data_IF_985695093276
#
_entry.id   IF_985695093276
#
_cell.length_a   1.000
_cell.length_b   1.000
_cell.length_c   1.000
_cell.angle_alpha   90.00
_cell.angle_beta   90.00
_cell.angle_gamma   90.00
#
_symmetry.space_group_name_H-M   'P 1'
#
loop_
_entity.id
_entity.type
_entity.pdbx_description
1 polymer ?
#
# COMPACT_ATOMS: atom_id res chain seq x y z
N UNK A 1 -12.00 5.50 -13.21
CA UNK A 1 -11.69 4.70 -12.00
C UNK A 1 -10.41 4.77 -11.44
N UNK A 2 -10.27 4.40 -10.27
CA UNK A 2 -8.87 4.71 -9.47
C UNK A 2 -7.74 3.64 -9.63
N UNK A 3 -6.89 3.53 -9.38
CA UNK A 3 -5.65 2.22 -9.33
C UNK A 3 -4.58 2.57 -8.31
N UNK A 4 -4.14 1.49 -8.07
CA UNK A 4 -3.25 1.21 -7.27
C UNK A 4 -2.01 1.73 -8.03
N UNK A 5 -0.85 2.80 -7.38
CA UNK A 5 -0.17 3.46 -8.41
C UNK A 5 1.55 2.17 -8.75
N UNK A 6 1.90 2.23 -7.59
CA UNK A 6 2.71 1.37 -7.88
C UNK A 6 2.89 -0.38 -8.20
N UNK A 7 1.51 -0.95 -8.64
CA UNK A 7 1.66 -1.64 -9.71
C UNK A 7 1.59 -1.61 -11.29
N UNK A 8 2.48 -2.79 -11.63
CA UNK A 8 2.24 -2.67 -13.23
C UNK A 8 1.44 -2.55 -13.94
N UNK A 9 0.53 -3.66 -13.57
CA UNK A 9 -1.32 -3.71 -14.06
C UNK A 9 -1.84 -2.54 -13.38
N UNK A 10 -2.96 -2.65 -14.14
CA UNK A 10 -3.95 -1.75 -13.89
C UNK A 10 -4.92 -2.10 -12.59
N UNK A 11 -4.57 -2.33 -11.18
CA UNK A 11 -5.04 -3.04 -10.49
C UNK A 11 -6.04 -1.90 -9.81
N UNK A 12 -7.53 -2.29 -9.97
CA UNK A 12 -8.38 -1.30 -9.32
C UNK A 12 -8.06 -1.02 -7.87
N UNK A 13 -8.53 -0.32 -7.40
CA UNK A 13 -9.20 0.30 -5.67
C UNK A 13 -9.67 -0.33 -5.58
N UNK A 14 -11.03 -0.79 -6.02
CA UNK A 14 -11.90 -1.33 -5.51
C UNK A 14 -11.53 -2.71 -4.97
N UNK A 15 -10.18 -3.24 -5.57
CA UNK A 15 -9.55 -4.75 -4.92
C UNK A 15 -9.02 -4.26 -3.80
N UNK A 16 -9.29 -3.36 -3.11
CA UNK A 16 -8.44 -3.12 -1.80
C UNK A 16 -8.47 -4.29 -0.89
N UNK A 17 -9.54 -5.33 -0.70
CA UNK A 17 -9.57 -5.84 0.12
C UNK A 17 -8.60 -7.21 -0.19
N UNK A 18 -9.27 -7.72 -1.78
CA UNK A 18 -7.99 -8.75 -2.11
C UNK A 18 -6.76 -8.45 -2.07
N UNK A 19 -6.25 -7.24 -2.83
CA UNK A 19 -4.91 -6.81 -2.19
C UNK A 19 -4.18 -6.89 -1.03
N UNK A 20 -4.63 -6.09 -0.08
CA UNK A 20 -4.48 -6.11 1.11
C UNK A 20 -4.50 -7.17 1.98
N UNK A 21 -5.33 -8.63 1.34
CA UNK A 21 -5.09 -9.94 2.02
C UNK A 21 -4.10 -10.99 1.34
N UNK A 22 -4.13 -10.34 0.49
CA UNK A 22 -3.25 -11.36 -1.16
C UNK A 22 -4.66 -12.48 -1.38
N UNK A 23 -5.72 -12.23 -1.84
CA UNK A 23 -6.59 -12.82 -1.93
C UNK A 23 -7.41 -12.56 -2.98
N UNK A 24 -7.08 -12.86 -3.90
CA UNK A 24 -8.53 -12.99 -5.21
C UNK A 24 -9.47 -14.16 -5.18
N UNK A 25 -10.60 -13.63 -5.49
CA UNK A 25 -11.62 -14.12 -5.39
C UNK A 25 -12.06 -14.85 -6.43
N UNK A 26 -13.05 -15.95 -7.19
CA UNK A 26 -13.91 -16.75 -8.17
C UNK A 26 -14.39 -15.63 -8.90
N UNK A 27 -14.10 -15.86 -10.47
CA UNK A 27 -14.48 -14.40 -11.07
C UNK A 27 -13.98 -13.08 -11.00
N UNK A 28 -13.11 -12.74 -10.05
CA UNK A 28 -12.17 -11.75 -10.14
C UNK A 28 -11.55 -12.03 -11.60
N UNK A 29 -11.10 -10.50 -12.05
CA UNK A 29 -10.50 -9.97 -13.16
C UNK A 29 -10.05 -9.04 -13.81
N UNK A 30 -8.22 -9.12 -14.00
CA UNK A 30 -7.40 -8.32 -13.61
C UNK A 30 -6.80 -7.83 -15.02
N UNK A 31 -7.06 -6.46 -15.22
CA UNK A 31 -6.05 -6.51 -16.90
C UNK A 31 -4.91 -6.05 -16.53
N UNK A 32 -4.36 -5.50 -17.62
CA UNK A 32 -2.96 -4.89 -17.05
C UNK A 32 -3.07 -3.14 -17.78
N UNK A 33 -3.84 -3.09 -18.35
CA UNK A 33 -3.98 -1.76 -18.92
C UNK A 33 -5.58 -1.49 -18.55
N UNK A 34 -5.84 0.19 -17.88
CA UNK A 34 -6.98 0.71 -17.23
C UNK A 34 -8.02 0.75 -18.64
N UNK A 35 -7.63 0.83 -19.90
CA UNK A 35 -8.59 0.42 -20.49
C UNK A 35 -9.78 -0.91 -20.81
N UNK A 36 -9.02 -1.88 -20.25
CA UNK A 36 -9.38 -3.30 -19.84
C UNK A 36 -10.88 -2.75 -19.18
N UNK A 37 -11.31 -1.91 -18.24
CA UNK A 37 -12.14 -1.98 -17.31
C UNK A 37 -13.51 -1.24 -18.09
N UNK A 38 -12.63 -0.49 -19.34
CA UNK A 38 -13.88 0.66 -20.19
C UNK A 38 -15.00 -0.78 -20.83
N UNK A 39 -16.72 0.35 -21.48
CA UNK A 39 -17.38 -1.00 -21.94
C UNK A 39 -16.54 -0.83 -23.11
N UNK A 40 -16.67 -2.05 -23.59
CA UNK A 40 -15.90 -2.96 -24.39
C UNK A 40 -17.75 -2.75 -25.90
N UNK A 41 -17.81 -1.63 -27.01
CA UNK A 41 -18.12 -1.82 -27.52
C UNK A 41 -17.94 -2.39 -29.15
N UNK A 42 -16.18 -1.98 -29.01
CA UNK A 42 -15.33 -2.58 -30.49
C UNK A 42 -14.27 -2.87 -30.07
N UNK A 43 -13.88 -3.72 -28.90
CA UNK A 43 -12.62 -4.29 -28.23
C UNK A 43 -12.05 -3.13 -27.68
N UNK A 44 -11.25 -3.64 -26.93
CA UNK A 44 -10.00 -2.93 -26.08
C UNK A 44 -8.92 -3.33 -26.83
N UNK A 45 -8.25 -2.32 -27.86
CA UNK A 45 -7.11 -2.24 -28.42
C UNK A 45 -5.80 -2.41 -27.84
N UNK A 46 -5.67 -1.45 -26.96
CA UNK A 46 -4.70 -1.23 -26.24
C UNK A 46 -4.65 -2.43 -25.22
N UNK A 47 -5.64 -2.97 -24.80
CA UNK A 47 -5.22 -4.40 -23.60
C UNK A 47 -4.25 -5.64 -24.38
N UNK A 48 -3.03 -5.97 -24.10
CA UNK A 48 -2.49 -7.10 -23.76
C UNK A 48 -2.59 -8.11 -23.32
N UNK A 49 -3.16 -7.99 -21.61
CA UNK A 49 -3.33 -9.34 -20.61
C UNK A 49 -4.58 -9.26 -20.10
N UNK A 50 -4.90 -10.31 -19.54
CA UNK A 50 -5.93 -10.41 -18.78
C UNK A 50 -5.67 -11.33 -17.88
N UNK A 51 -6.16 -11.63 -16.58
CA UNK A 51 -5.96 -12.89 -16.19
C UNK A 51 -7.73 -13.10 -15.28
N UNK A 52 -8.37 -14.12 -15.47
CA UNK A 52 -9.54 -14.56 -14.78
C UNK A 52 -9.06 -15.45 -13.38
N UNK A 53 -9.63 -15.51 -12.33
CA UNK A 53 -9.51 -16.14 -11.55
C UNK A 53 -11.10 -17.34 -11.32
N UNK A 54 -10.47 -18.64 -11.77
CA UNK A 54 -11.14 -20.00 -12.18
C UNK A 54 -11.36 -20.87 -11.10
N UNK A 55 -10.67 -20.87 -10.23
CA UNK A 55 -11.19 -21.56 -8.64
C UNK A 55 -10.01 -20.90 -7.45
N UNK A 56 -10.56 -20.13 -7.03
CA UNK A 56 -9.99 -19.39 -5.47
C UNK A 56 -9.82 -20.75 -4.34
N UNK A 57 -8.51 -20.56 -3.58
CA UNK A 57 -8.64 -20.95 -2.37
C UNK A 57 -9.72 -21.73 -1.66
N UNK A 58 -10.11 -22.71 -1.83
CA UNK A 58 -11.75 -23.34 -0.79
C UNK A 58 -11.53 -23.11 0.40
N UNK A 59 -10.69 -22.41 1.40
CA UNK A 59 -9.94 -22.79 2.74
C UNK A 59 -10.85 -21.18 3.09
N UNK A 60 -12.37 -21.91 3.54
CA UNK A 60 -13.25 -20.84 4.06
C UNK A 60 -13.13 -21.68 5.72
N UNK A 61 -11.99 -22.39 6.41
CA UNK A 61 -12.10 -22.71 7.57
C UNK A 61 -11.58 -21.10 8.21
N UNK A 62 -12.51 -20.39 9.25
CA UNK A 62 -11.58 -19.66 10.05
C UNK A 62 -10.56 -19.85 10.65
N UNK A 63 -9.60 -19.03 10.35
CA UNK A 63 -8.34 -18.88 10.63
C UNK A 63 -8.64 -19.13 12.38
N UNK A 64 -8.35 -20.53 13.08
CA UNK A 64 -8.32 -20.73 14.72
C UNK A 64 -7.82 -19.24 15.33
N UNK A 65 -8.04 -18.84 16.11
CA UNK A 65 -7.92 -17.58 17.06
C UNK A 65 -6.37 -17.81 17.15
N UNK A 66 -5.97 -18.83 17.22
CA UNK A 66 -4.62 -18.97 17.76
C UNK A 66 -3.43 -18.93 16.22
N UNK A 67 -3.83 -18.87 15.18
CA UNK A 67 -3.35 -17.95 14.33
C UNK A 67 -2.67 -16.90 14.51
N UNK A 68 -2.18 -16.65 15.13
CA UNK A 68 -1.47 -14.85 14.73
C UNK A 68 -0.70 -14.04 13.37
N UNK A 69 -0.89 -14.97 12.97
CA UNK A 69 0.15 -15.23 11.69
C UNK A 69 -0.81 -13.66 10.56
N UNK A 70 -0.32 -13.18 10.08
CA UNK A 70 -0.80 -12.30 9.01
C UNK A 70 -1.78 -12.65 8.39
N UNK A 71 -2.79 -12.62 8.35
CA UNK A 71 -3.90 -13.38 7.06
C UNK A 71 -3.22 -13.04 5.75
N UNK A 72 -1.94 -12.14 5.04
CA UNK A 72 -1.63 -12.13 4.07
C UNK A 72 -0.80 -13.13 3.95
N UNK A 73 -0.08 -13.67 4.98
CA UNK A 73 0.78 -14.61 4.70
C UNK A 73 0.58 -15.92 4.59
N UNK A 74 -0.92 -16.31 5.09
CA UNK A 74 -1.43 -17.34 4.62
C UNK A 74 -2.03 -17.54 3.79
N UNK A 75 -2.42 -16.46 2.98
CA UNK A 75 -3.01 -16.18 1.70
C UNK A 75 -1.94 -16.01 0.83
N UNK A 76 -0.93 -15.30 0.42
CA UNK A 76 0.31 -15.49 -0.21
C UNK A 76 0.95 -17.16 -1.03
N UNK A 77 1.12 -17.80 0.14
CA UNK A 77 1.19 -19.27 -0.25
C UNK A 77 -0.12 -20.65 -0.82
N UNK A 78 -1.49 -19.81 -1.09
CA UNK A 78 -2.58 -20.44 -0.96
C UNK A 78 -2.37 -20.57 -2.95
N UNK A 79 -3.02 -22.23 -2.90
CA UNK A 79 -3.49 -22.11 -4.24
C UNK A 79 -4.53 -21.59 -4.89
N UNK A 80 -4.07 -21.45 -6.41
CA UNK A 80 -5.17 -20.88 -7.06
C UNK A 80 -5.05 -21.13 -8.75
N UNK A 81 -6.27 -21.40 -9.42
CA UNK A 81 -6.34 -21.15 -10.66
C UNK A 81 -6.22 -19.83 -11.42
N UNK A 82 -6.03 -19.99 -12.47
CA UNK A 82 -6.10 -19.01 -13.35
C UNK A 82 -6.53 -19.15 -14.78
N UNK A 83 -7.14 -18.26 -15.42
CA UNK A 83 -7.14 -18.07 -16.61
C UNK A 83 -6.39 -16.71 -17.42
N UNK A 84 -5.20 -17.18 -18.31
CA UNK A 84 -4.60 -16.07 -18.63
C UNK A 84 -4.65 -15.86 -20.25
N UNK A 85 -5.40 -14.34 -20.77
CA UNK A 85 -5.35 -14.40 -22.16
C UNK A 85 -4.11 -13.06 -22.69
N UNK A 86 -3.31 -13.47 -23.72
CA UNK A 86 -2.47 -12.70 -24.58
C UNK A 86 -2.98 -12.72 -25.67
N UNK A 87 -3.92 -10.90 -25.50
CA UNK A 87 -4.96 -10.21 -26.51
C UNK A 87 -3.96 -10.25 -27.93
N UNK A 88 -2.43 -9.57 -27.90
CA UNK A 88 -1.62 -9.54 -29.12
C UNK A 88 -1.22 -10.64 -29.60
N UNK A 89 -1.12 -12.03 -29.14
CA UNK A 89 -0.82 -13.24 -29.76
C UNK A 89 -1.79 -14.06 -29.72
N UNK A 90 -3.15 -13.49 -29.40
CA UNK A 90 -4.61 -13.90 -29.30
C UNK A 90 -4.44 -15.88 -28.86
N UNK A 91 -3.70 -15.80 -27.48
CA UNK A 91 -3.42 -17.11 -27.04
C UNK A 91 -4.35 -17.13 -25.25
N UNK A 92 -4.89 -18.22 -24.99
CA UNK A 92 -5.18 -18.50 -23.59
C UNK A 92 -4.60 -19.35 -23.33
N UNK A 93 -3.93 -19.60 -22.09
CA UNK A 93 -3.45 -20.41 -20.99
C UNK A 93 -3.99 -20.49 -20.00
N UNK A 94 -4.00 -21.56 -19.47
CA UNK A 94 -4.15 -22.02 -17.84
C UNK A 94 -3.19 -21.90 -16.56
N UNK A 95 -3.29 -21.69 -15.56
CA UNK A 95 -2.26 -21.78 -14.20
C UNK A 95 -2.87 -22.02 -13.72
N UNK A 96 -2.12 -23.18 -12.76
CA UNK A 96 -1.98 -23.48 -11.63
C UNK A 96 -1.06 -23.11 -10.71
N UNK A 97 -1.21 -22.01 -9.93
CA UNK A 97 -0.02 -21.45 -9.02
C UNK A 97 -0.73 -20.71 -7.83
N UNK A 98 -0.11 -19.51 -7.23
CA UNK A 98 -0.44 -19.21 -5.89
C UNK A 98 -0.75 -18.04 -5.52
N UNK A 99 -1.55 -17.23 -5.03
CA UNK A 99 -1.99 -15.96 -4.60
C UNK A 99 -0.90 -14.74 -5.15
N UNK A 100 0.36 -15.27 -4.58
CA UNK A 100 1.36 -14.28 -4.33
C UNK A 100 1.89 -14.45 -5.67
N UNK A 101 2.14 -15.56 -6.45
CA UNK A 101 2.81 -15.54 -7.47
C UNK A 101 1.69 -14.45 -8.73
N UNK A 102 0.39 -14.92 -8.50
CA UNK A 102 -0.62 -14.06 -9.32
C UNK A 102 -0.32 -12.34 -8.59
N UNK A 103 -0.06 -12.23 -7.76
CA UNK A 103 -0.28 -10.70 -7.04
C UNK A 103 1.47 -10.32 -7.35
N UNK A 104 2.62 -10.95 -7.59
CA UNK A 104 4.18 -10.50 -8.21
C UNK A 104 3.64 -10.22 -8.99
N UNK A 105 3.16 -10.98 -10.38
CA UNK A 105 2.67 -11.02 -11.60
C UNK A 105 2.25 -9.54 -12.24
N UNK A 106 1.37 -9.09 -11.59
CA UNK A 106 0.40 -7.95 -11.37
C UNK A 106 1.84 -7.13 -10.79
N UNK A 107 2.61 -6.82 -9.79
CA UNK A 107 3.20 -6.34 -9.45
C UNK A 107 4.53 -5.45 -10.01
N UNK A 108 4.85 -7.14 -10.77
CA UNK A 108 6.24 -6.39 -11.66
C UNK A 108 6.18 -6.69 -13.45
N UNK A 109 4.77 -6.66 -13.52
CA UNK A 109 4.31 -7.05 -15.39
C UNK A 109 5.29 -8.13 -15.48
N UNK A 110 5.79 -9.37 -14.89
CA UNK A 110 5.96 -10.64 -14.98
C UNK A 110 5.45 -11.78 -15.03
N UNK A 111 5.43 -12.59 -16.38
CA UNK A 111 4.21 -13.46 -16.08
C UNK A 111 5.03 -14.78 -16.01
N UNK A 112 6.99 -15.06 -15.59
CA UNK A 112 6.95 -16.18 -14.95
C UNK A 112 6.95 -16.13 -13.56
N UNK A 113 6.35 -15.18 -12.93
CA UNK A 113 5.73 -15.76 -11.20
C UNK A 113 4.63 -16.96 -11.35
N UNK A 114 4.23 -16.82 -12.70
CA UNK A 114 2.98 -17.53 -12.63
C UNK A 114 3.09 -19.04 -12.87
N UNK A 115 4.69 -19.42 -13.25
CA UNK A 115 4.94 -21.09 -13.64
C UNK A 115 5.19 -21.56 -11.96
N UNK A 116 5.06 -22.52 -12.00
CA UNK A 116 5.20 -23.28 -9.88
C UNK A 116 6.52 -23.51 -10.67
N UNK A 117 7.36 -24.10 -11.86
CA UNK A 117 8.56 -24.31 -11.78
C UNK A 117 10.02 -23.43 -11.34
N UNK A 118 9.61 -22.33 -11.12
CA UNK A 118 10.08 -21.00 -10.62
C UNK A 118 10.19 -20.79 -9.36
N UNK A 119 10.99 -20.66 -8.89
CA UNK A 119 11.30 -20.07 -7.18
C UNK A 119 10.05 -19.67 -6.55
N UNK A 120 9.70 -20.10 -5.35
CA UNK A 120 8.73 -19.10 -4.72
C UNK A 120 8.81 -17.90 -4.38
N UNK A 121 8.63 -16.75 -4.92
CA UNK A 121 8.45 -15.11 -3.87
C UNK A 121 8.93 -15.10 -2.88
N UNK A 122 9.19 -14.46 -2.22
CA UNK A 122 9.38 -13.80 -0.74
C UNK A 122 8.57 -12.94 -0.82
N UNK A 123 7.47 -12.84 0.29
CA UNK A 123 6.18 -11.94 0.71
C UNK A 123 6.74 -10.44 0.97
N UNK A 124 6.09 -9.87 0.31
CA UNK A 124 6.59 -7.98 0.31
C UNK A 124 6.58 -7.98 2.18
N UNK A 125 7.31 -6.77 2.31
CA UNK A 125 7.06 -6.08 3.54
C UNK A 125 6.14 -5.74 3.67
N UNK A 126 5.38 -5.39 5.44
CA UNK A 126 4.28 -5.02 4.96
C UNK A 126 4.01 -3.20 5.69
N UNK A 127 3.27 -2.61 6.27
CA UNK A 127 2.83 -1.30 6.42
C UNK A 127 3.57 -1.33 8.48
N UNK A 128 3.57 -2.39 9.14
CA UNK A 128 4.47 -2.55 10.32
C UNK A 128 6.01 -2.36 9.63
N UNK A 129 6.75 -3.47 9.08
CA UNK A 129 8.10 -3.11 8.59
C UNK A 129 8.56 -2.00 8.26
N UNK A 130 7.57 -1.35 7.45
CA UNK A 130 7.93 -0.07 7.04
C UNK A 130 7.49 1.32 8.12
N UNK A 131 6.75 1.23 9.02
CA UNK A 131 6.75 1.82 10.14
C UNK A 131 8.09 2.14 10.92
N UNK A 132 8.29 0.70 11.13
CA UNK A 132 10.11 0.61 11.96
C UNK A 132 10.95 1.39 11.68
N UNK A 133 10.97 1.84 9.47
CA UNK A 133 11.86 2.22 9.06
C UNK A 133 12.07 3.68 8.88
N UNK A 134 10.47 3.83 9.62
CA UNK A 134 10.65 5.45 9.54
C UNK A 134 11.76 6.52 9.21
N UNK A 135 12.54 5.81 10.99
CA UNK A 135 14.27 6.92 11.05
C UNK A 135 14.99 6.84 10.71
N UNK A 136 15.37 5.07 9.22
CA UNK A 136 15.72 5.38 8.59
C UNK A 136 16.34 6.35 7.62
N UNK A 137 14.95 7.02 7.86
CA UNK A 137 14.46 7.81 6.22
C UNK A 137 14.63 9.61 6.71
N UNK A 138 15.16 9.68 8.13
CA UNK A 138 14.69 10.78 8.56
C UNK A 138 15.68 12.29 8.38
N UNK A 139 16.79 11.50 7.48
CA UNK A 139 17.77 12.85 6.66
C UNK A 139 17.26 13.76 5.57
N UNK A 140 16.30 12.22 5.10
CA UNK A 140 15.60 12.48 3.85
C UNK A 140 14.20 13.38 3.88
N UNK A 141 13.70 13.02 5.00
CA UNK A 141 12.28 14.07 5.64
C UNK A 141 12.62 15.27 5.84
N UNK A 142 13.93 15.70 6.59
CA UNK A 142 14.54 16.78 7.13
C UNK A 142 14.98 17.55 5.71
N UNK A 143 15.46 16.83 4.89
CA UNK A 143 15.54 17.70 3.60
C UNK A 143 14.28 18.20 2.73
N UNK A 144 13.68 17.16 2.61
CA UNK A 144 11.97 17.76 2.15
C UNK A 144 11.34 18.81 3.23
N UNK A 145 11.60 18.48 4.71
CA UNK A 145 11.07 20.02 5.41
C UNK A 145 11.75 21.54 4.90
N UNK A 146 13.41 20.81 4.69
CA UNK A 146 14.22 22.07 4.51
C UNK A 146 14.19 22.85 2.82
N UNK A 147 13.65 21.86 2.03
CA UNK A 147 12.84 22.59 0.55
C UNK A 147 11.57 23.55 0.42
N UNK A 148 11.03 23.90 1.74
CA UNK A 148 10.18 24.51 1.49
C UNK A 148 9.83 26.00 2.05
N UNK A 149 9.74 26.85 1.34
CA UNK A 149 10.06 27.91 1.57
C UNK A 149 9.03 28.68 2.92
N UNK A 150 8.79 27.87 4.57
CA UNK A 150 8.28 28.32 5.21
C UNK A 150 9.51 28.03 6.08
N UNK A 151 9.77 29.09 6.99
CA UNK A 151 10.94 29.35 8.22
C UNK A 151 10.37 28.85 9.49
N UNK A 152 9.12 28.35 9.63
CA UNK A 152 8.95 27.49 10.63
C UNK A 152 7.56 26.36 10.11
N UNK A 153 7.96 24.96 10.03
CA UNK A 153 7.66 23.88 9.84
C UNK A 153 8.02 22.64 10.66
N UNK A 154 7.20 22.00 11.51
CA UNK A 154 7.23 20.93 11.90
C UNK A 154 6.93 19.85 11.22
N UNK A 155 7.63 18.43 10.85
CA UNK A 155 6.62 17.62 9.76
C UNK A 155 6.25 16.20 10.63
N UNK A 156 5.04 16.20 10.23
CA UNK A 156 4.75 14.64 10.81
C UNK A 156 4.74 13.64 9.39
N UNK A 157 5.63 12.35 9.82
CA UNK A 157 5.54 11.23 8.72
C UNK A 157 4.87 9.99 9.02
N UNK A 158 4.10 9.06 8.71
CA UNK A 158 3.32 7.99 8.85
C UNK A 158 3.17 7.12 7.57
N UNK A 159 3.78 6.06 7.85
CA UNK A 159 2.88 4.80 6.76
C UNK A 159 1.85 4.57 6.84
N UNK A 160 1.27 4.51 5.35
CA UNK A 160 0.09 4.04 5.20
C UNK A 160 -0.25 3.13 4.20
N UNK A 161 -1.21 2.07 4.47
CA UNK A 161 -1.24 1.20 3.75
C UNK A 161 -2.91 1.41 2.87
N UNK A 162 -2.55 1.65 1.92
CA UNK A 162 -3.61 2.15 1.00
C UNK A 162 -4.42 1.24 0.08
N UNK A 163 -4.73 -0.22 0.67
CA UNK A 163 -5.32 -1.26 0.26
C UNK A 163 -6.50 -1.60 1.97
N UNK A 164 -6.03 -0.91 2.73
CA UNK A 164 -6.10 -1.19 4.09
C UNK A 164 -7.05 0.40 4.51
N UNK A 165 -8.64 -0.16 4.48
CA UNK A 165 -9.41 0.57 5.18
C UNK A 165 -8.84 1.52 6.26
N UNK A 166 -9.14 0.90 7.43
CA UNK A 166 -8.76 1.34 8.94
C UNK A 166 -7.31 2.41 8.53
N UNK A 167 -6.55 1.73 7.80
CA UNK A 167 -5.17 3.02 7.47
C UNK A 167 -5.71 4.08 7.05
N UNK A 168 -6.40 4.04 6.03
CA UNK A 168 -6.72 5.17 4.84
C UNK A 168 -7.90 6.25 5.95
N UNK A 169 -8.71 5.80 6.98
CA UNK A 169 -9.65 6.27 7.65
C UNK A 169 -8.79 7.06 8.39
N UNK A 170 -7.63 6.38 9.44
CA UNK A 170 -6.64 7.08 10.05
C UNK A 170 -5.87 8.19 9.66
N UNK A 171 -5.48 8.10 8.79
CA UNK A 171 -4.45 8.98 7.66
C UNK A 171 -5.30 10.05 7.77
N UNK A 172 -6.63 10.13 7.31
CA UNK A 172 -7.79 11.22 6.88
C UNK A 172 -7.84 11.61 8.19
N UNK A 173 -8.32 11.01 9.05
CA UNK A 173 -8.85 11.51 10.44
C UNK A 173 -7.17 12.21 11.12
N UNK A 174 -5.91 12.29 11.10
CA UNK A 174 -4.76 12.47 11.64
C UNK A 174 -4.87 14.07 10.22
N UNK A 175 -4.97 13.52 9.04
CA UNK A 175 -4.74 15.28 8.28
C UNK A 175 -6.03 16.36 8.80
N UNK A 176 -7.01 15.59 9.02
CA UNK A 176 -8.03 16.37 9.36
C UNK A 176 -8.04 17.33 10.81
N UNK A 177 -7.57 16.39 11.83
CA UNK A 177 -7.19 17.00 13.07
C UNK A 177 -5.80 18.30 12.93
N UNK A 178 -4.93 17.99 12.02
CA UNK A 178 -4.12 18.95 11.88
C UNK A 178 -4.63 20.05 10.94
N UNK A 179 -5.15 20.17 10.13
CA UNK A 179 -5.42 21.12 9.36
C UNK A 179 -6.45 21.98 10.01
N UNK A 180 -7.34 21.58 11.27
CA UNK A 180 -8.34 22.23 12.18
C UNK A 180 -7.13 22.64 13.40
N UNK A 181 -5.78 22.39 13.59
CA UNK A 181 -5.63 23.07 14.68
C UNK A 181 -4.65 24.36 13.91
N UNK A 182 -4.50 24.07 12.41
CA UNK A 182 -3.26 24.59 11.81
C UNK A 182 -3.64 25.10 10.29
N UNK A 183 -3.40 26.48 9.87
CA UNK A 183 -3.55 27.56 9.14
C UNK A 183 -2.57 26.98 7.81
N UNK A 184 -3.01 26.35 6.71
CA UNK A 184 -1.66 26.36 5.39
C UNK A 184 -1.01 24.57 5.87
N UNK A 185 -1.17 23.64 6.47
CA UNK A 185 -1.24 21.83 6.21
C UNK A 185 -1.05 22.00 4.96
N UNK A 186 -0.02 21.07 4.80
CA UNK A 186 0.46 20.64 3.15
C UNK A 186 1.12 18.95 3.43
N UNK A 187 -0.05 18.22 2.56
CA UNK A 187 -0.05 16.99 2.56
C UNK A 187 0.87 16.57 1.35
N UNK A 188 1.93 15.84 1.50
CA UNK A 188 3.07 14.93 0.64
C UNK A 188 2.32 13.62 0.48
N UNK A 189 2.48 12.93 0.09
CA UNK A 189 2.79 11.03 -0.48
C UNK A 189 4.13 10.95 -1.09
N UNK A 190 4.20 9.89 -0.85
CA UNK A 190 5.71 9.22 -1.19
C UNK A 190 5.43 7.60 -1.42
N UNK A 191 6.06 6.87 -2.35
CA UNK A 191 6.42 6.03 -2.02
C UNK A 191 7.81 5.02 -0.80
N UNK A 192 8.08 4.24 -0.63
CA UNK A 192 8.92 3.83 0.10
C UNK A 192 10.85 4.56 -0.43
N UNK A 193 10.66 4.01 -1.77
CA UNK A 193 11.47 4.10 -2.62
C UNK A 193 11.92 5.44 -2.94
N UNK A 194 11.08 6.53 -3.31
CA UNK A 194 11.23 7.76 -3.18
C UNK A 194 12.13 8.27 -1.82
N UNK A 195 11.49 7.84 -0.82
CA UNK A 195 12.44 8.29 0.26
C UNK A 195 13.67 7.24 1.03
N UNK A 196 13.39 6.17 -0.23
CA UNK A 196 15.37 5.51 0.11
C UNK A 196 15.03 4.65 1.23
N UNK A 197 13.58 4.32 1.62
CA UNK A 197 13.67 3.39 2.42
C UNK A 197 13.31 2.13 1.61
N UNK A 198 13.57 2.12 0.39
CA UNK A 198 12.91 0.90 -0.19
C UNK A 198 14.12 0.49 -1.52
N UNK A 199 15.47 0.58 -1.42
CA UNK A 199 15.83 0.77 -2.82
C UNK A 199 16.09 -0.93 -3.75
N UNK A 200 15.22 -1.66 -2.79
CA UNK A 200 15.16 -3.07 -3.83
C UNK A 200 13.72 -3.33 -4.13
N UNK A 201 12.93 -2.40 -4.07
CA UNK A 201 11.02 -2.90 -4.21
C UNK A 201 10.74 -3.78 -3.22
N UNK A 202 10.77 -4.44 -1.90
CA UNK A 202 10.66 -4.88 -1.35
C UNK A 202 9.28 -4.82 -0.08
N UNK A 203 8.87 -3.57 -0.73
CA UNK A 203 7.27 -3.18 0.44
C UNK A 203 6.06 -3.48 -0.35
N UNK A 204 5.27 -3.55 0.55
CA UNK A 204 3.76 -4.07 -0.82
C UNK A 204 3.98 -2.83 -1.60
N UNK A 205 3.29 -3.04 -2.59
CA UNK A 205 2.87 -2.06 -3.96
C UNK A 205 1.52 -0.59 -3.15
N UNK A 206 0.89 -1.60 -2.52
CA UNK A 206 -0.64 -0.48 -1.36
C UNK A 206 0.66 0.76 -0.40
N UNK A 207 1.81 0.36 -0.15
CA UNK A 207 2.16 1.31 1.07
C UNK A 207 2.88 2.82 0.22
N UNK A 208 2.41 3.79 1.23
CA UNK A 208 2.96 5.11 0.98
C UNK A 208 3.22 5.67 2.02
N UNK A 209 4.33 6.47 2.26
CA UNK A 209 4.25 7.52 3.10
C UNK A 209 3.80 8.78 2.95
N UNK A 210 3.12 9.25 4.28
CA UNK A 210 2.36 10.14 4.03
C UNK A 210 3.00 11.77 4.93
N UNK A 211 3.44 12.46 4.04
CA UNK A 211 4.05 13.45 4.63
C UNK A 211 3.41 14.65 4.93
N UNK A 212 3.48 15.08 6.33
CA UNK A 212 2.29 16.21 6.54
C UNK A 212 2.71 17.44 7.33
N UNK A 213 2.91 18.66 6.40
CA UNK A 213 3.80 19.53 6.68
C UNK A 213 2.88 20.50 7.63
N UNK A 214 3.35 20.70 8.53
CA UNK A 214 2.74 21.56 9.70
C UNK A 214 3.24 23.19 9.89
N UNK A 215 2.94 24.20 9.45
CA UNK A 215 3.55 25.64 9.83
C UNK A 215 3.81 26.42 11.22
N UNK A 216 4.56 25.44 12.38
CA UNK A 216 4.53 25.38 13.58
C UNK A 216 6.13 25.22 14.04
N UNK A 217 6.30 26.23 15.27
CA UNK A 217 8.09 26.06 15.45
C UNK A 217 7.46 24.81 17.00
N UNK A 218 6.61 24.58 17.63
CA UNK A 218 5.74 23.89 18.37
C UNK A 218 5.48 22.56 18.28
N UNK A 219 6.15 21.84 18.71
CA UNK A 219 6.03 19.97 17.98
C UNK A 219 5.17 19.51 19.37
N UNK A 220 5.09 20.03 20.43
CA UNK A 220 3.98 19.79 21.80
C UNK A 220 3.02 19.77 20.74
N UNK A 221 2.47 21.06 20.64
CA UNK A 221 0.81 21.86 19.59
C UNK A 221 0.77 20.67 18.51
N UNK A 222 1.68 20.04 17.71
CA UNK A 222 1.37 18.99 17.10
C UNK A 222 0.91 18.02 17.48
N UNK A 223 1.36 17.14 18.90
CA UNK A 223 1.28 15.86 19.75
C UNK A 223 0.03 16.55 19.85
N UNK A 224 -0.68 17.38 20.80
CA UNK A 224 -1.55 17.82 21.12
C UNK A 224 -3.11 17.49 20.01
N UNK A 225 -2.86 18.01 19.18
CA UNK A 225 -3.86 17.66 17.60
C UNK A 225 -3.94 16.50 17.66
N UNK A 226 -2.93 15.84 17.41
CA UNK A 226 -3.04 14.24 17.00
C UNK A 226 -3.25 13.54 17.92
N UNK A 227 -3.40 13.36 19.29
CA UNK A 227 -3.57 12.97 20.37
C UNK A 227 -4.98 11.74 20.24
N UNK A 228 -6.30 12.96 20.32
CA UNK A 228 -7.18 12.48 20.41
C UNK A 228 -7.60 11.27 19.13
N UNK A 229 -7.09 11.61 17.75
CA UNK A 229 -6.88 10.82 16.51
C UNK A 229 -6.43 9.40 16.95
N UNK A 230 -5.52 9.52 17.18
CA UNK A 230 -3.83 8.52 17.34
C UNK A 230 -3.94 7.62 18.74
N UNK A 231 -4.78 8.17 19.84
CA UNK A 231 -5.08 7.11 20.84
C UNK A 231 -6.74 6.85 21.53
N UNK A 232 -7.15 6.22 21.69
CA UNK A 232 -8.49 5.84 22.21
C UNK A 232 -8.81 5.22 23.30
N UNK A 233 -7.79 4.81 23.95
CA UNK A 233 -7.37 4.23 25.11
C UNK A 233 -7.34 4.51 26.35
N UNK A 234 -7.61 3.74 27.10
CA UNK A 234 -7.59 4.14 29.01
C UNK A 234 -6.36 4.16 29.97
N UNK A 235 -4.81 3.35 28.99
CA UNK A 235 -4.12 2.52 29.81
C UNK A 235 -2.56 2.49 29.25
N UNK A 236 -2.64 3.56 28.69
CA UNK A 236 -0.66 4.23 28.69
C UNK A 236 -0.27 5.61 28.24
N UNK A 237 0.71 6.06 28.45
CA UNK A 237 1.32 6.86 28.08
C UNK A 237 1.01 6.82 26.39
N UNK A 238 0.72 8.02 26.13
CA UNK A 238 0.77 8.81 24.58
C UNK A 238 2.36 8.82 23.77
N UNK A 239 2.50 7.73 23.10
CA UNK A 239 3.67 8.14 22.43
C UNK A 239 4.01 8.29 20.48
N UNK A 240 4.03 9.38 20.07
CA UNK A 240 4.13 9.37 18.82
C UNK A 240 4.35 9.01 17.95
N UNK A 241 5.65 8.45 18.37
CA UNK A 241 6.77 7.09 17.83
C UNK A 241 6.11 5.82 17.68
N UNK A 242 4.94 5.78 18.47
CA UNK A 242 4.08 4.63 18.21
C UNK A 242 3.38 4.45 16.88
N UNK A 243 2.43 5.90 16.32
CA UNK A 243 2.39 6.02 15.05
C UNK A 243 2.38 6.93 14.17
N UNK A 244 3.99 7.54 14.14
CA UNK A 244 4.36 7.97 13.42
C UNK A 244 5.76 8.60 13.56
N UNK A 245 6.75 9.41 12.64
CA UNK A 245 7.78 10.51 12.87
C UNK A 245 7.70 11.72 13.01
N UNK A 246 7.72 12.24 13.99
CA UNK A 246 7.11 13.42 14.41
C UNK A 246 8.86 14.10 14.24
N UNK A 247 9.42 14.75 13.19
CA UNK A 247 10.21 15.99 13.05
C UNK A 247 9.66 17.60 13.36
N UNK A 248 11.02 17.37 14.56
CA UNK A 248 10.45 19.01 15.02
C UNK A 248 11.26 19.98 14.29
N UNK A 249 11.16 21.30 14.29
CA UNK A 249 11.38 22.81 13.97
C UNK A 249 13.03 22.37 13.09
N UNK A 250 13.05 22.25 11.54
CA UNK A 250 14.04 21.78 10.90
C UNK A 250 14.56 23.35 10.94
N UNK A 251 15.77 23.47 11.64
CA UNK A 251 16.92 24.52 11.46
C UNK A 251 17.59 24.56 9.99
N UNK A 252 16.75 25.67 9.33
CA UNK A 252 17.51 25.85 7.92
C UNK A 252 19.62 26.10 7.91
#
# INVERSE_FOLDING_TARGET
>A
MDFFQNFKWAVPRALSGAVGACRFELGDVLYSEPEGYDPWAEGCPGLRYHVQVLDPPKTSRALSADQSGSRFAVNWGSRIELALSDRTQGTHSRYITTQGRLFMCLWHDDLSFLDEATSVPDAPLLQRELHGRLEDGRAFFEKVAKGRPSKRLCMYVAAIDQASDASRLKARAVEAALAQGFSGVKLHSLSPKEAGLDPRGRFHPSLELQLISVPTLNPEAVVESLRPVLYVGTGSRFSISRHGLLLGPVAQ
#
